data_IF_740124066232
#
_entry.id   IF_740124066232
#
_cell.length_a   1.000
_cell.length_b   1.000
_cell.length_c   1.000
_cell.angle_alpha   90.00
_cell.angle_beta   90.00
_cell.angle_gamma   90.00
#
_symmetry.space_group_name_H-M   'P 1'
#
loop_
_entity.id
_entity.type
_entity.pdbx_description
1 polymer ?
#
# COMPACT_ATOMS: atom_id res chain seq x y z
N UNK A 1 21.04 -12.75 6.74
CA UNK A 1 19.95 -12.03 7.78
C UNK A 1 18.57 -11.88 7.07
N UNK A 2 17.62 -11.99 7.77
CA UNK A 2 16.65 -12.02 6.85
C UNK A 2 15.79 -10.20 7.04
N UNK A 3 15.94 -10.24 5.77
CA UNK A 3 15.39 -8.74 6.51
C UNK A 3 13.80 -8.36 6.72
N UNK A 4 13.71 -7.37 7.80
CA UNK A 4 12.71 -7.11 8.56
C UNK A 4 11.47 -6.66 7.81
N UNK A 5 10.43 -7.75 8.23
CA UNK A 5 8.70 -7.38 7.60
C UNK A 5 8.42 -5.57 7.17
N UNK A 6 8.36 -4.96 6.18
CA UNK A 6 8.16 -3.75 6.18
C UNK A 6 6.39 -3.91 6.50
N UNK A 7 5.72 -3.01 7.12
CA UNK A 7 4.65 -2.47 7.24
C UNK A 7 3.83 -1.24 7.46
N UNK A 8 2.95 -1.21 6.41
CA UNK A 8 2.75 0.05 5.57
C UNK A 8 1.28 -0.04 6.09
N UNK A 9 0.63 1.47 7.11
CA UNK A 9 -0.83 1.77 7.71
C UNK A 9 -1.51 2.74 6.45
N UNK A 10 -2.24 2.03 5.46
CA UNK A 10 -2.51 3.00 4.56
C UNK A 10 -4.22 3.25 4.85
N UNK A 11 -4.31 4.67 4.15
CA UNK A 11 -5.46 5.79 4.36
C UNK A 11 -5.29 6.53 5.81
N UNK A 12 -4.80 7.00 6.33
CA UNK A 12 -4.19 8.14 7.30
C UNK A 12 -4.61 9.33 6.61
N UNK A 13 -5.83 10.17 7.47
CA UNK A 13 -6.14 11.11 7.27
C UNK A 13 -6.14 12.44 8.28
N UNK A 14 -5.35 11.72 9.45
CA UNK A 14 -4.99 12.77 10.43
C UNK A 14 -3.61 12.54 11.08
N UNK A 15 -3.15 13.75 12.00
CA UNK A 15 -2.13 13.83 12.58
C UNK A 15 -2.31 12.43 14.18
N UNK A 16 -2.88 12.87 14.58
CA UNK A 16 -3.23 11.97 16.11
C UNK A 16 -3.56 10.26 15.11
N UNK A 17 -3.79 9.77 13.71
CA UNK A 17 -3.76 8.32 13.59
C UNK A 17 -2.01 8.05 13.16
N UNK A 18 -1.34 9.37 12.48
CA UNK A 18 -0.35 9.02 11.86
C UNK A 18 0.69 9.16 12.73
N UNK A 19 0.58 9.86 14.25
CA UNK A 19 1.52 9.73 15.48
C UNK A 19 0.90 8.18 16.04
N UNK A 20 -0.06 8.08 16.19
CA UNK A 20 -0.23 6.16 16.44
C UNK A 20 0.21 5.10 15.34
N UNK A 21 0.20 5.27 14.57
CA UNK A 21 0.95 4.39 13.57
C UNK A 21 2.53 4.44 13.58
N UNK A 22 3.06 5.47 14.16
CA UNK A 22 4.68 5.81 14.44
C UNK A 22 4.56 5.03 15.81
N UNK A 23 4.34 5.41 17.00
CA UNK A 23 4.33 4.79 17.95
C UNK A 23 3.95 3.30 17.98
N UNK A 24 2.90 2.92 16.96
CA UNK A 24 3.57 1.55 16.79
C UNK A 24 4.39 0.76 16.05
N UNK A 25 4.80 1.50 15.52
CA UNK A 25 6.26 0.99 14.90
C UNK A 25 5.59 0.33 13.38
N UNK A 26 4.97 0.91 12.85
CA UNK A 26 4.98 0.62 11.17
C UNK A 26 6.10 1.82 10.86
N UNK A 27 6.30 0.83 9.62
CA UNK A 27 7.52 1.26 8.41
C UNK A 27 7.10 2.32 7.72
N UNK A 28 6.04 2.29 6.90
CA UNK A 28 5.61 3.32 5.67
C UNK A 28 3.67 3.23 6.42
N UNK A 29 3.48 5.26 5.84
CA UNK A 29 2.12 5.28 6.00
C UNK A 29 1.57 6.22 4.80
N UNK A 30 0.30 5.83 4.55
CA UNK A 30 -0.32 6.09 3.07
C UNK A 30 -1.16 7.05 3.17
N UNK A 31 -1.14 7.74 1.95
CA UNK A 31 -1.74 9.18 1.76
C UNK A 31 -2.74 8.69 0.62
N UNK A 32 -4.34 8.95 0.91
CA UNK A 32 -4.93 8.64 -0.50
C UNK A 32 -5.25 9.43 -1.43
N UNK A 33 -5.19 10.04 -2.35
CA UNK A 33 -5.23 11.13 -3.25
C UNK A 33 -5.87 10.16 -4.19
N UNK A 34 -7.04 10.32 -4.06
CA UNK A 34 -8.18 9.77 -5.32
C UNK A 34 -9.96 10.13 -4.36
N UNK A 35 -10.44 11.21 -5.15
CA UNK A 35 -11.54 11.36 -4.62
C UNK A 35 -12.86 10.58 -4.41
N UNK A 36 -12.73 9.57 -4.96
CA UNK A 36 -14.13 8.69 -4.93
C UNK A 36 -13.55 7.49 -3.60
N UNK A 37 -12.90 8.27 -3.03
CA UNK A 37 -11.94 7.21 -1.70
C UNK A 37 -12.72 7.87 -0.88
N UNK A 38 -13.46 7.19 0.39
CA UNK A 38 -13.40 7.54 1.93
C UNK A 38 -12.26 8.06 2.27
N UNK A 39 -11.11 7.62 2.56
CA UNK A 39 -10.00 7.82 2.29
C UNK A 39 -9.25 9.33 1.81
N UNK A 40 -9.96 9.51 0.90
CA UNK A 40 -9.06 10.81 0.05
C UNK A 40 -8.70 11.86 0.94
N UNK A 41 -7.58 12.41 0.93
CA UNK A 41 -7.10 13.19 1.32
C UNK A 41 -6.69 14.82 0.00
N UNK A 42 -6.96 16.14 0.43
CA UNK A 42 -6.21 16.62 -0.85
C UNK A 42 -4.98 16.86 -0.38
N UNK A 43 -4.24 18.26 -1.37
CA UNK A 43 -3.45 18.30 -1.76
C UNK A 43 -2.33 19.03 -0.49
N UNK A 44 -2.75 19.73 0.04
CA UNK A 44 -3.04 20.65 1.33
C UNK A 44 -2.51 20.13 2.56
N UNK A 45 -3.44 19.11 2.36
CA UNK A 45 -3.50 18.35 4.11
C UNK A 45 -2.04 17.64 3.41
N UNK A 46 -2.52 16.52 2.37
CA UNK A 46 -1.27 15.67 2.33
C UNK A 46 0.30 16.11 2.43
N UNK A 47 0.63 17.20 1.77
CA UNK A 47 1.95 18.36 2.35
C UNK A 47 2.17 18.65 3.59
N UNK A 48 1.02 18.69 3.88
CA UNK A 48 1.07 18.44 5.97
C UNK A 48 1.52 17.41 6.73
N UNK A 49 0.74 16.19 6.24
CA UNK A 49 1.06 14.85 7.13
C UNK A 49 2.05 14.63 6.43
N UNK A 50 3.21 14.84 5.06
CA UNK A 50 4.20 14.50 4.29
C UNK A 50 5.24 15.26 5.34
N UNK A 51 4.95 16.65 5.92
CA UNK A 51 5.82 16.85 6.50
C UNK A 51 6.13 16.57 8.12
N UNK A 52 4.88 16.42 8.55
CA UNK A 52 4.44 15.66 10.13
C UNK A 52 5.29 14.01 10.11
N UNK A 53 5.26 13.17 9.03
CA UNK A 53 5.95 12.11 8.69
C UNK A 53 7.56 12.36 8.64
N UNK A 54 8.10 13.07 7.81
CA UNK A 54 9.32 13.32 7.54
C UNK A 54 10.55 13.46 8.69
N UNK A 55 11.49 12.54 8.14
CA UNK A 55 12.86 12.02 9.54
C UNK A 55 12.27 10.84 10.29
N UNK A 56 10.44 10.49 10.37
CA UNK A 56 10.15 9.67 11.85
C UNK A 56 9.50 8.31 10.89
N UNK A 57 9.19 8.52 9.86
CA UNK A 57 8.45 7.39 8.68
C UNK A 57 8.43 7.50 7.48
N UNK A 58 8.33 6.29 6.80
CA UNK A 58 8.38 6.46 5.32
C UNK A 58 7.07 7.02 5.13
N UNK A 59 6.76 7.85 3.91
CA UNK A 59 5.32 8.82 3.34
C UNK A 59 5.32 7.87 2.13
N UNK A 60 4.38 7.82 1.63
CA UNK A 60 3.87 7.36 0.71
C UNK A 60 2.25 7.95 -0.36
N UNK A 61 1.92 8.36 -1.13
CA UNK A 61 1.04 8.73 -1.54
C UNK A 61 0.62 7.66 -2.70
N UNK A 62 -0.56 7.45 -2.48
CA UNK A 62 -1.87 6.72 -3.34
C UNK A 62 -2.21 7.24 -4.10
N UNK A 63 -2.35 6.91 -5.44
CA UNK A 63 -3.29 7.57 -6.75
C UNK A 63 -3.82 6.85 -7.48
N UNK A 64 -4.40 6.87 -8.40
CA UNK A 64 -5.34 5.95 -9.46
C UNK A 64 -5.09 6.14 -10.50
N UNK A 65 -4.58 6.29 -11.70
CA UNK A 65 -4.37 6.47 -12.84
C UNK A 65 -4.07 7.87 -13.08
N UNK A 66 -2.99 8.34 -12.18
CA UNK A 66 -3.01 9.60 -12.29
C UNK A 66 -2.38 10.80 -13.67
N UNK A 67 -2.85 11.68 -13.89
CA UNK A 67 -2.13 12.22 -15.16
C UNK A 67 -0.30 12.89 -14.79
N UNK A 68 -0.54 13.76 -15.95
CA UNK A 68 1.37 14.17 -15.66
C UNK A 68 1.40 15.67 -14.62
N UNK A 69 0.27 16.36 -14.84
CA UNK A 69 0.12 17.43 -13.75
C UNK A 69 0.24 16.83 -12.24
N UNK A 70 -1.02 15.92 -11.89
CA UNK A 70 -1.28 14.92 -10.50
C UNK A 70 0.00 14.84 -10.28
N UNK A 71 1.01 13.83 -10.66
CA UNK A 71 2.26 13.57 -10.25
C UNK A 71 2.88 14.21 -10.28
N UNK A 72 3.33 15.28 -10.77
CA UNK A 72 4.40 16.56 -10.76
C UNK A 72 3.96 17.47 -9.31
N UNK A 73 2.73 17.62 -9.11
CA UNK A 73 2.16 18.17 -8.11
C UNK A 73 2.21 17.46 -6.57
N UNK A 74 1.97 15.98 -6.56
CA UNK A 74 2.92 15.25 -5.56
C UNK A 74 4.12 15.18 -5.31
N UNK A 75 4.85 14.77 -6.37
CA UNK A 75 6.35 14.55 -6.14
C UNK A 75 7.00 15.65 -6.01
N UNK A 76 6.34 17.15 -6.27
CA UNK A 76 6.80 18.87 -5.31
C UNK A 76 6.94 18.34 -4.20
N UNK A 77 5.56 17.58 -3.16
CA UNK A 77 5.63 17.61 -1.76
C UNK A 77 6.40 16.87 -1.43
N UNK A 78 7.15 15.92 -1.80
CA UNK A 78 8.40 15.48 -1.68
C UNK A 78 8.16 14.02 -0.42
N UNK A 79 6.85 13.26 -1.03
CA UNK A 79 7.12 11.73 -0.12
C UNK A 79 8.07 11.23 -0.67
N UNK A 80 7.96 9.83 0.18
CA UNK A 80 9.34 9.02 0.17
C UNK A 80 8.67 7.96 -1.11
N UNK A 81 7.43 7.86 -1.55
CA UNK A 81 6.82 7.09 -2.51
C UNK A 81 5.53 7.32 -3.07
N UNK A 82 5.33 7.03 -4.03
CA UNK A 82 4.46 7.31 -4.84
C UNK A 82 3.71 5.80 -5.29
N UNK A 83 2.30 5.37 -4.62
CA UNK A 83 2.11 4.07 -5.23
C UNK A 83 0.99 4.43 -6.17
N UNK A 84 1.10 3.71 -6.82
CA UNK A 84 0.11 4.03 -8.60
C UNK A 84 -0.81 2.38 -8.54
N UNK A 85 -1.92 2.51 -8.34
CA UNK A 85 -3.13 2.02 -8.19
C UNK A 85 -4.14 1.49 -8.72
N UNK A 86 -3.91 1.81 -9.59
CA UNK A 86 -4.97 2.04 -10.89
C UNK A 86 -4.60 1.15 -12.48
N UNK A 87 -5.28 1.42 -13.43
CA UNK A 87 -4.83 0.31 -14.40
C UNK A 87 -3.42 1.02 -15.51
N UNK A 88 -2.55 1.55 -14.40
CA UNK A 88 -1.48 1.86 -15.39
C UNK A 88 -0.93 1.06 -15.70
N UNK A 89 -0.24 1.24 -17.47
CA UNK A 89 0.54 0.34 -17.99
C UNK A 89 2.01 -0.20 -17.53
N UNK A 90 2.51 -0.78 -17.84
CA UNK A 90 4.28 -0.70 -17.57
C UNK A 90 5.14 0.21 -18.35
N UNK A 91 4.41 0.79 -18.86
CA UNK A 91 4.92 1.93 -19.96
C UNK A 91 5.12 3.30 -19.47
N UNK A 92 3.74 3.21 -18.97
CA UNK A 92 3.23 4.46 -17.75
C UNK A 92 3.97 4.76 -16.57
N UNK A 93 3.95 3.43 -16.36
CA UNK A 93 5.01 3.15 -14.40
C UNK A 93 6.18 3.72 -14.59
N UNK A 94 7.02 3.18 -15.81
CA UNK A 94 8.32 3.89 -16.36
C UNK A 94 8.86 5.19 -16.53
N UNK A 95 7.55 5.55 -17.42
CA UNK A 95 7.74 7.28 -17.32
C UNK A 95 7.33 7.82 -16.39
N UNK A 96 6.49 7.46 -14.91
CA UNK A 96 6.65 8.41 -14.01
C UNK A 96 7.61 8.17 -12.82
N UNK A 97 7.99 6.76 -12.99
CA UNK A 97 9.49 6.62 -12.20
C UNK A 97 10.65 7.37 -12.66
N UNK A 98 10.82 7.51 -13.73
CA UNK A 98 11.88 8.07 -15.12
C UNK A 98 11.44 9.79 -14.66
N UNK A 99 10.37 10.73 -14.76
CA UNK A 99 9.94 12.01 -14.41
C UNK A 99 9.62 12.48 -12.51
N UNK A 100 9.86 11.68 -12.15
CA UNK A 100 8.58 11.93 -10.53
C UNK A 100 9.74 12.01 -9.23
N UNK A 101 11.14 11.62 -9.96
CA UNK A 101 12.04 11.45 -8.89
C UNK A 101 12.21 11.08 -7.24
N UNK A 102 10.79 10.81 -7.19
CA UNK A 102 10.55 9.55 -6.06
C UNK A 102 10.56 8.10 -6.21
N UNK A 103 10.49 7.07 -5.35
CA UNK A 103 10.52 5.72 -5.51
C UNK A 103 8.76 5.52 -5.86
N UNK A 104 8.78 4.31 -6.60
CA UNK A 104 7.26 3.71 -6.84
C UNK A 104 6.99 2.38 -6.44
N UNK A 105 6.07 2.71 -5.97
CA UNK A 105 5.43 1.36 -6.04
C UNK A 105 4.21 0.71 -6.74
N UNK A 106 3.75 -0.36 -7.35
CA UNK A 106 2.96 -0.69 -8.25
C UNK A 106 2.03 -1.72 -7.55
N UNK A 107 0.89 -1.42 -7.45
CA UNK A 107 -0.08 -2.46 -6.61
C UNK A 107 -0.59 -2.95 -8.37
N UNK A 108 -1.00 -4.44 -7.76
CA UNK A 108 -1.45 -5.26 -8.74
C UNK A 108 -2.84 -6.18 -7.87
N UNK A 109 -4.02 -5.73 -9.19
CA UNK A 109 -4.69 -6.79 -8.07
C UNK A 109 -4.78 -8.23 -8.79
N UNK A 110 -5.05 -8.86 -7.59
CA UNK A 110 -4.87 -10.43 -7.56
C UNK A 110 -6.18 -11.37 -7.78
N UNK A 111 -6.82 -12.28 -8.01
CA UNK A 111 -7.58 -13.08 -8.27
C UNK A 111 -7.16 -14.73 -8.61
N UNK A 112 -6.13 -14.75 -9.75
CA UNK A 112 -6.70 -15.87 -10.35
C UNK A 112 -4.72 -15.78 -10.61
N UNK A 113 -4.35 -16.87 -10.99
CA UNK A 113 -3.02 -17.37 -11.21
C UNK A 113 -2.38 -16.85 -12.51
N UNK A 114 -3.47 -16.30 -13.71
CA UNK A 114 -3.10 -15.33 -14.69
C UNK A 114 -2.92 -13.84 -14.33
N UNK A 115 -3.23 -13.63 -13.33
CA UNK A 115 -2.81 -12.20 -12.84
C UNK A 115 -2.15 -11.61 -12.26
N UNK A 116 -1.07 -13.39 -11.95
CA UNK A 116 0.52 -13.27 -11.65
C UNK A 116 1.69 -13.10 -12.79
N UNK A 117 0.91 -13.52 -14.08
CA UNK A 117 1.82 -13.38 -15.16
C UNK A 117 2.03 -11.81 -15.47
N UNK A 118 1.85 -10.77 -14.81
CA UNK A 118 2.32 -9.09 -15.10
C UNK A 118 3.03 -8.59 -14.01
N UNK A 119 2.94 -9.62 -13.48
CA UNK A 119 4.36 -9.55 -12.03
C UNK A 119 5.58 -9.13 -12.09
N UNK A 120 6.17 -9.86 -13.29
CA UNK A 120 7.87 -10.14 -13.44
C UNK A 120 7.36 -8.39 -14.34
N UNK A 121 6.88 -8.66 -15.06
CA UNK A 121 7.11 -7.05 -15.94
C UNK A 121 6.84 -5.53 -15.21
N UNK A 122 5.94 -5.52 -14.54
CA UNK A 122 5.91 -4.45 -13.68
C UNK A 122 7.18 -4.49 -12.72
N UNK A 123 7.62 -5.53 -11.85
CA UNK A 123 8.89 -5.45 -11.21
C UNK A 123 10.08 -4.95 -11.74
N UNK A 124 10.22 -4.79 -13.13
CA UNK A 124 11.58 -4.22 -13.63
C UNK A 124 11.33 -2.67 -13.95
N UNK A 125 10.13 -2.52 -13.66
CA UNK A 125 9.77 -0.95 -13.87
C UNK A 125 9.41 -0.21 -12.30
N UNK A 126 9.16 -1.11 -11.65
CA UNK A 126 8.18 -0.02 -10.34
C UNK A 126 10.03 -0.57 -9.08
N UNK A 127 9.53 0.13 -8.31
CA UNK A 127 10.88 0.03 -7.20
C UNK A 127 10.14 -1.12 -6.35
N UNK A 128 9.26 -1.00 -5.58
CA UNK A 128 8.64 -2.16 -5.08
C UNK A 128 7.12 -2.67 -5.94
N UNK A 129 6.38 -3.96 -5.44
CA UNK A 129 5.63 -4.46 -5.94
C UNK A 129 4.21 -4.97 -5.08
N UNK A 130 3.06 -4.54 -4.83
CA UNK A 130 1.91 -4.59 -3.79
C UNK A 130 1.10 -5.45 -4.78
N UNK A 131 0.70 -7.05 -4.09
CA UNK A 131 -0.20 -7.56 -4.71
C UNK A 131 -1.64 -7.56 -3.51
N UNK A 132 -2.80 -6.56 -4.22
CA UNK A 132 -4.13 -6.31 -3.29
C UNK A 132 -4.91 -7.61 -4.09
N UNK A 133 -5.81 -7.51 -3.34
CA UNK A 133 -7.15 -8.46 -3.80
C UNK A 133 -8.27 -7.66 -4.77
N UNK A 134 -7.97 -8.59 -5.71
CA UNK A 134 -9.10 -7.85 -7.12
C UNK A 134 -9.98 -7.31 -6.13
N UNK A 135 -10.54 -6.42 -6.72
CA UNK A 135 -11.86 -6.50 -6.60
C UNK A 135 -12.91 -6.90 -7.14
N UNK A 136 -14.37 -6.75 -6.56
CA UNK A 136 -15.40 -7.61 -7.68
C UNK A 136 -15.66 -6.70 -8.65
N UNK A 137 -16.59 -7.45 -9.63
CA UNK A 137 -16.64 -6.96 -11.13
C UNK A 137 -17.56 -5.24 -10.69
N UNK A 138 -17.57 -4.39 -11.07
CA UNK A 138 -18.17 -3.20 -10.90
C UNK A 138 -17.86 -2.11 -9.40
N UNK A 139 -16.86 -2.59 -8.71
CA UNK A 139 -16.70 -1.92 -7.80
C UNK A 139 -16.12 -0.61 -8.54
N UNK A 140 -16.67 0.62 -7.64
CA UNK A 140 -16.34 2.17 -7.65
C UNK A 140 -14.73 2.37 -7.68
N UNK A 141 -14.11 1.86 -6.67
CA UNK A 141 -12.48 1.58 -6.92
C UNK A 141 -11.62 0.53 -7.13
N UNK A 142 -10.68 0.46 -7.03
CA UNK A 142 -9.81 -0.29 -7.21
C UNK A 142 -9.04 -1.53 -5.68
N UNK A 143 -9.57 -0.87 -4.44
CA UNK A 143 -9.15 -1.19 -3.47
C UNK A 143 -9.90 -1.60 -2.38
N UNK A 144 -9.13 -1.59 -1.41
CA UNK A 144 -9.48 -1.09 0.04
C UNK A 144 -11.36 -1.76 0.53
N UNK A 145 -11.48 -2.96 -0.04
CA UNK A 145 -13.05 -3.38 0.24
C UNK A 145 -13.14 -4.88 1.06
N UNK A 146 -11.66 -4.73 2.03
CA UNK A 146 -11.41 -5.84 2.73
C UNK A 146 -12.00 -7.21 2.91
N UNK A 147 -12.04 -7.64 1.17
CA UNK A 147 -12.29 -9.32 1.28
C UNK A 147 -10.61 -9.73 0.99
N UNK A 148 -10.08 -10.84 1.18
CA UNK A 148 -8.91 -11.28 1.01
C UNK A 148 -8.72 -12.44 -0.36
N UNK A 149 -7.71 -12.55 -0.87
CA UNK A 149 -7.90 -13.74 -2.07
C UNK A 149 -7.38 -14.53 -1.57
N UNK A 150 -7.41 -15.80 -2.21
CA UNK A 150 -6.55 -17.10 -1.89
C UNK A 150 -5.10 -16.98 -1.81
N UNK A 151 -3.99 -17.03 -1.32
CA UNK A 151 -2.86 -16.72 -0.60
C UNK A 151 -2.29 -17.91 -1.34
N UNK A 152 -2.52 -18.57 -1.64
CA UNK A 152 -2.53 -20.50 -2.34
C UNK A 152 -1.89 -19.89 -3.19
N UNK A 153 -2.54 -19.06 -4.34
CA UNK A 153 -2.19 -18.68 -5.62
C UNK A 153 -0.69 -18.03 -5.22
N UNK A 154 0.05 -17.12 -4.37
CA UNK A 154 1.31 -16.99 -4.41
C UNK A 154 1.89 -17.80 -4.39
N UNK A 155 2.08 -18.92 -4.47
CA UNK A 155 3.06 -20.39 -4.58
C UNK A 155 3.44 -20.29 -6.23
N UNK A 156 3.03 -19.76 -7.07
CA UNK A 156 3.35 -19.91 -8.51
C UNK A 156 3.60 -18.65 -8.54
N UNK A 157 4.41 -17.73 -7.85
CA UNK A 157 5.07 -16.50 -7.90
C UNK A 157 6.72 -17.11 -7.94
N UNK A 158 7.37 -16.35 -8.93
CA UNK A 158 8.75 -16.07 -8.60
C UNK A 158 9.26 -16.14 -7.49
N UNK A 159 10.01 -16.76 -7.01
CA UNK A 159 10.39 -16.69 -5.61
C UNK A 159 11.52 -15.26 -5.35
N UNK A 160 11.68 -15.05 -5.91
CA UNK A 160 13.11 -13.88 -6.19
C UNK A 160 12.02 -12.51 -6.73
N UNK A 161 10.58 -12.80 -6.68
CA UNK A 161 9.66 -11.46 -6.63
C UNK A 161 9.94 -11.10 -5.22
N UNK A 162 10.42 -9.83 -4.71
CA UNK A 162 9.69 -9.38 -3.25
C UNK A 162 8.50 -8.64 -3.82
N UNK A 163 7.61 -8.76 -2.64
CA UNK A 163 6.47 -7.87 -2.85
C UNK A 163 5.63 -7.48 -1.76
N UNK A 164 5.28 -6.89 -1.78
CA UNK A 164 4.37 -6.39 -0.09
C UNK A 164 2.92 -7.14 -0.63
N UNK A 165 2.14 -7.61 0.73
CA UNK A 165 0.55 -8.48 0.23
C UNK A 165 -0.21 -7.53 1.03
N UNK A 166 -1.03 -7.47 0.25
CA UNK A 166 -2.20 -6.39 0.98
C UNK A 166 -3.47 -7.08 0.26
N UNK A 167 -5.08 -6.62 0.62
CA UNK A 167 -6.19 -7.17 0.35
C UNK A 167 -7.08 -7.87 1.78
N UNK A 168 -7.89 -7.38 2.17
CA UNK A 168 -7.99 -8.01 3.53
C UNK A 168 -7.66 -8.57 5.02
N UNK A 169 -6.39 -7.47 4.55
CA UNK A 169 -5.82 -8.10 5.55
C UNK A 169 -6.45 -7.36 6.99
N UNK A 170 -6.42 -8.07 8.35
CA UNK A 170 -6.85 -7.61 9.61
C UNK A 170 -5.69 -7.97 10.58
N UNK A 171 -6.19 -7.54 11.98
CA UNK A 171 -5.87 -8.15 13.01
C UNK A 171 -5.79 -9.58 13.69
N UNK A 172 -6.55 -10.49 13.03
CA UNK A 172 -7.03 -11.49 13.03
C UNK A 172 -6.66 -12.73 11.88
N UNK A 173 -6.00 -12.32 10.74
CA UNK A 173 -5.91 -12.87 9.96
C UNK A 173 -4.15 -12.76 9.43
N UNK A 174 -3.27 -11.40 10.08
CA UNK A 174 -2.72 -11.30 9.74
C UNK A 174 -0.91 -12.18 9.65
N UNK A 175 -1.02 -13.13 10.94
CA UNK A 175 -0.56 -13.69 12.09
C UNK A 175 -0.39 -15.17 10.61
N UNK A 176 -1.94 -15.02 10.33
CA UNK A 176 -1.46 -16.37 9.21
C UNK A 176 -1.14 -16.26 7.72
N UNK A 177 -1.38 -14.86 7.74
CA UNK A 177 -0.76 -14.42 6.15
C UNK A 177 0.48 -14.28 6.12
N UNK A 178 1.29 -13.75 7.25
CA UNK A 178 2.57 -13.58 7.20
C UNK A 178 3.77 -15.55 7.33
N UNK A 179 3.16 -16.22 7.74
CA UNK A 179 3.23 -18.03 8.07
C UNK A 179 3.02 -18.53 6.55
N UNK A 180 1.92 -18.29 5.73
CA UNK A 180 1.70 -18.52 4.70
C UNK A 180 2.56 -18.33 3.72
N UNK A 181 2.58 -16.99 3.66
CA UNK A 181 3.12 -16.24 2.34
C UNK A 181 4.51 -15.82 2.41
N UNK A 182 5.11 -15.17 3.49
CA UNK A 182 6.33 -14.54 3.47
C UNK A 182 6.53 -13.54 2.96
N UNK A 183 5.42 -12.38 2.73
CA UNK A 183 6.23 -11.69 2.19
C UNK A 183 7.61 -10.33 2.33
N UNK A 184 7.93 -9.92 1.81
CA UNK A 184 8.53 -8.76 2.26
C UNK A 184 7.82 -7.51 3.10
N UNK A 185 6.64 -7.48 2.75
CA UNK A 185 6.41 -6.25 3.53
C UNK A 185 4.50 -6.76 3.37
N UNK A 186 3.95 -5.70 4.03
CA UNK A 186 2.57 -5.88 4.60
C UNK A 186 1.87 -4.45 4.24
N UNK A 187 0.72 -4.30 3.79
CA UNK A 187 -0.29 -3.03 3.91
C UNK A 187 -1.64 -3.79 4.27
N UNK A 188 -1.87 -2.42 4.85
CA UNK A 188 -3.30 -2.61 5.63
C UNK A 188 -4.01 -1.11 5.44
N UNK A 189 -5.18 -0.96 4.92
CA UNK A 189 -5.93 0.05 5.33
C UNK A 189 -7.63 -0.35 6.06
N UNK A 190 -8.29 -0.69 5.08
CA UNK A 190 -10.05 -0.92 6.23
C UNK A 190 -10.17 -1.95 6.80
N UNK A 191 -8.79 -3.19 7.34
CA UNK A 191 -8.43 -3.81 8.51
C UNK A 191 -8.47 -3.53 9.85
N UNK A 192 -7.78 -2.30 9.79
CA UNK A 192 -7.55 -1.60 10.89
C UNK A 192 -8.39 -0.04 11.23
N UNK A 193 -9.72 -0.20 10.83
CA UNK A 193 -10.88 0.92 10.59
C UNK A 193 -12.11 0.40 11.57
N UNK A 194 -12.88 1.40 12.04
CA UNK A 194 -14.65 1.30 12.59
C UNK A 194 -15.19 1.46 11.38
N UNK A 195 -14.87 2.42 10.98
CA UNK A 195 -15.67 2.70 9.34
C UNK A 195 -15.16 3.14 8.63
N UNK A 196 -15.46 2.68 6.93
CA UNK A 196 -14.87 3.24 6.03
C UNK A 196 -13.87 4.38 6.16
N UNK A 197 -12.88 4.54 6.19
CA UNK A 197 -11.97 5.86 6.36
C UNK A 197 -11.53 6.55 7.77
N UNK A 198 -12.19 5.13 8.77
CA UNK A 198 -11.92 5.90 10.01
C UNK A 198 -11.16 5.09 10.74
N UNK A 199 -9.83 5.59 10.71
CA UNK A 199 -8.93 4.42 11.60
C UNK A 199 -8.94 4.17 13.45
N UNK A 200 -8.28 2.95 13.54
CA UNK A 200 -8.84 2.80 15.21
C UNK A 200 -7.07 2.22 15.78
N UNK A 201 -6.17 3.67 15.91
CA UNK A 201 -5.08 3.47 17.27
C UNK A 201 -5.01 1.55 17.55
N UNK A 202 -5.96 1.51 18.39
CA UNK A 202 -5.92 0.33 18.77
C UNK A 202 -5.70 -1.00 17.73
N UNK A 203 -6.33 -1.03 16.43
CA UNK A 203 -6.33 -1.83 16.11
C UNK A 203 -5.45 -1.67 15.13
N UNK A 204 -4.39 -0.82 14.78
CA UNK A 204 -3.35 -0.49 13.88
C UNK A 204 -2.14 -1.07 15.21
N UNK A 205 -2.28 -0.91 16.30
CA UNK A 205 -1.27 -1.43 17.50
C UNK A 205 -1.23 -2.82 16.82
N UNK A 206 -2.40 -3.49 17.46
CA UNK A 206 -3.24 -5.06 17.23
C UNK A 206 -2.41 -5.75 16.28
N UNK A 207 -2.40 -4.93 14.64
CA UNK A 207 -2.11 -5.50 13.80
C UNK A 207 -0.33 -5.68 13.58
N UNK A 208 0.01 -4.54 13.74
CA UNK A 208 1.72 -4.46 13.66
C UNK A 208 2.43 -5.80 14.91
N UNK A 209 1.58 -5.93 16.09
CA UNK A 209 2.16 -6.43 17.28
C UNK A 209 2.28 -7.98 16.69
N UNK A 210 0.54 -8.50 16.12
CA UNK A 210 0.40 -9.60 15.17
C UNK A 210 1.69 -9.56 14.59
N UNK A 211 1.72 -9.19 13.52
CA UNK A 211 2.68 -8.97 11.85
C UNK A 211 3.81 -9.39 12.72
N UNK A 212 4.66 -8.73 13.64
CA UNK A 212 6.26 -8.68 13.88
C UNK A 212 5.96 -10.24 14.78
N UNK A 213 5.39 -10.45 15.60
CA UNK A 213 4.92 -11.56 16.13
C UNK A 213 5.37 -12.98 15.63
N UNK A 214 4.91 -12.79 14.09
CA UNK A 214 4.66 -14.08 12.94
C UNK A 214 5.76 -13.72 12.01
N UNK A 215 6.67 -12.54 12.21
CA UNK A 215 7.50 -12.54 11.04
C UNK A 215 9.11 -13.55 11.56
#
# INVERSE_FOLDING_TARGET
>A
MTTPLTIKICGIKTFDILDAAIAAGADMVGFMHFQRSPRHVDLEEIGSLISQARGRIESCVVLVNPDNSCVAEIAALGPDWIQLHGPETIHRVETIRAEAGVNIIKALPIATAEDLELVAGFAEVADRILLDAKPPKGAERPGGLGQPFDWRLLEALDPEVQFMLSGGLTPDNVGEAVAAVRPYGLDVSSGVETAPGVKNAALIETFIRKARAAA
#
